data_IF_433942565796
#
_entry.id   IF_433942565796
#
_cell.length_a   1.000
_cell.length_b   1.000
_cell.length_c   1.000
_cell.angle_alpha   90.00
_cell.angle_beta   90.00
_cell.angle_gamma   90.00
#
_symmetry.space_group_name_H-M   'P 1'
#
loop_
_entity.id
_entity.type
_entity.pdbx_description
1 polymer ?
#
# COMPACT_ATOMS: atom_id res chain seq x y z
N UNK A 1 15.52 53.60 -0.99
CA UNK A 1 15.71 52.34 -2.34
C UNK A 1 14.75 50.97 -1.86
N UNK A 2 14.14 50.95 -2.22
CA UNK A 2 13.01 50.16 -2.21
C UNK A 2 13.62 48.40 -3.07
N UNK A 3 14.25 47.41 -2.63
CA UNK A 3 14.38 46.27 -3.45
C UNK A 3 12.99 45.02 -3.71
N UNK A 4 12.14 45.73 -3.41
CA UNK A 4 10.70 44.90 -3.37
C UNK A 4 9.92 45.09 -4.40
N UNK A 5 9.96 45.87 -5.32
CA UNK A 5 9.19 46.03 -6.58
C UNK A 5 9.31 45.18 -7.70
N UNK A 6 11.17 45.10 -7.75
CA UNK A 6 11.83 44.33 -8.79
C UNK A 6 11.17 42.39 -8.11
N UNK A 7 11.11 42.20 -7.38
CA UNK A 7 11.09 41.17 -6.83
C UNK A 7 9.83 40.41 -7.46
N UNK A 8 8.99 41.20 -7.20
CA UNK A 8 7.61 41.35 -7.38
C UNK A 8 6.94 40.74 -8.82
N UNK A 9 7.30 41.96 -9.64
CA UNK A 9 7.18 41.98 -11.23
C UNK A 9 8.00 40.50 -11.44
N UNK A 10 8.93 39.98 -11.32
CA UNK A 10 10.04 38.71 -11.79
C UNK A 10 8.72 37.77 -11.07
N UNK A 11 8.53 37.81 -9.87
CA UNK A 11 7.50 36.58 -9.70
C UNK A 11 5.83 35.84 -10.32
N UNK A 12 5.60 37.38 -10.62
CA UNK A 12 4.22 37.37 -11.58
C UNK A 12 4.92 36.55 -12.61
N UNK A 13 6.08 37.48 -13.71
CA UNK A 13 6.74 36.87 -15.05
C UNK A 13 6.81 35.53 -14.95
N UNK A 14 7.13 34.92 -14.01
CA UNK A 14 7.43 33.24 -14.25
C UNK A 14 6.32 32.42 -13.75
N UNK A 15 5.68 33.34 -13.21
CA UNK A 15 4.18 32.40 -12.65
C UNK A 15 3.19 32.33 -14.35
N UNK A 16 3.31 33.61 -14.83
CA UNK A 16 2.37 33.78 -16.33
C UNK A 16 3.26 32.71 -17.32
N UNK A 17 4.68 33.20 -17.38
CA UNK A 17 5.63 31.99 -18.27
C UNK A 17 5.49 30.04 -17.82
N UNK A 18 5.08 29.76 -16.49
CA UNK A 18 4.46 28.33 -16.23
C UNK A 18 3.26 28.12 -16.94
N UNK A 19 2.83 28.61 -16.73
CA UNK A 19 1.09 28.62 -16.75
C UNK A 19 1.19 28.17 -18.58
N UNK A 20 1.52 28.83 -19.32
CA UNK A 20 2.28 28.73 -20.79
C UNK A 20 2.66 27.91 -21.61
N UNK A 21 3.70 27.73 -20.36
CA UNK A 21 4.93 26.02 -20.68
C UNK A 21 4.03 25.07 -19.88
N UNK A 22 3.24 24.83 -19.45
CA UNK A 22 3.12 23.45 -18.74
C UNK A 22 1.74 23.14 -19.62
N UNK A 23 2.06 22.15 -20.52
CA UNK A 23 1.39 21.23 -21.28
C UNK A 23 0.27 20.17 -20.22
N UNK A 24 -0.71 19.94 -20.11
CA UNK A 24 -1.42 18.89 -19.40
C UNK A 24 -2.26 17.81 -20.58
N UNK A 25 -2.06 16.91 -20.57
CA UNK A 25 -2.95 16.19 -21.56
C UNK A 25 -3.40 14.50 -20.36
N UNK A 26 -4.39 14.30 -21.18
CA UNK A 26 -5.27 12.63 -20.41
C UNK A 26 -4.32 12.00 -21.19
N UNK A 27 -3.94 11.26 -20.41
CA UNK A 27 -2.69 9.84 -21.63
C UNK A 27 -3.74 8.69 -21.55
N UNK A 28 -4.33 8.28 -20.43
CA UNK A 28 -5.12 7.20 -19.95
C UNK A 28 -6.31 7.44 -19.40
N UNK A 29 -7.42 7.03 -19.66
CA UNK A 29 -8.51 6.76 -18.87
C UNK A 29 -9.03 5.40 -18.72
N UNK A 30 -9.13 4.68 -17.76
CA UNK A 30 -9.48 3.17 -17.21
C UNK A 30 -10.46 2.82 -15.78
N UNK A 31 -10.70 1.69 -16.12
CA UNK A 31 -11.44 1.29 -14.52
C UNK A 31 -10.04 0.32 -13.73
N UNK A 32 -10.18 1.44 -12.53
CA UNK A 32 -8.92 0.68 -11.59
C UNK A 32 -9.45 -0.67 -10.84
N UNK A 33 -9.76 -1.56 -10.79
CA UNK A 33 -9.75 -2.88 -10.12
C UNK A 33 -9.71 -2.91 -8.76
N UNK A 34 -8.32 -2.42 -8.06
CA UNK A 34 -8.25 -2.42 -6.92
C UNK A 34 -8.91 -1.38 -6.16
N UNK A 35 -9.56 -0.68 -6.44
CA UNK A 35 -10.68 0.78 -6.11
C UNK A 35 -11.90 0.66 -6.70
N UNK A 36 -12.45 -0.62 -7.48
CA UNK A 36 -13.67 -0.62 -8.43
C UNK A 36 -14.07 0.44 -8.88
N UNK A 37 -13.42 1.65 -9.54
CA UNK A 37 -13.68 3.03 -10.11
C UNK A 37 -12.66 3.36 -11.15
N UNK A 38 -13.32 4.73 -11.62
CA UNK A 38 -12.12 4.95 -12.87
C UNK A 38 -11.16 5.64 -12.26
N UNK A 39 -10.20 5.78 -12.82
CA UNK A 39 -8.79 6.38 -13.25
C UNK A 39 -8.49 6.67 -14.45
N UNK A 40 -8.38 8.12 -14.37
CA UNK A 40 -7.58 9.16 -15.15
C UNK A 40 -5.72 9.65 -14.81
N UNK A 41 -5.09 9.14 -15.92
CA UNK A 41 -3.66 9.95 -15.45
C UNK A 41 -3.64 10.88 -16.23
N UNK A 42 -3.64 12.23 -15.88
CA UNK A 42 -2.59 13.09 -16.52
C UNK A 42 -1.17 13.59 -16.69
N UNK A 43 -0.32 13.72 -18.00
CA UNK A 43 0.82 13.57 -18.10
C UNK A 43 0.77 15.34 -18.11
N UNK A 44 1.37 16.05 -17.56
CA UNK A 44 2.11 17.04 -17.32
C UNK A 44 4.12 17.28 -18.01
N UNK A 45 3.67 18.04 -18.82
CA UNK A 45 5.29 18.00 -19.65
C UNK A 45 5.36 19.47 -19.44
N UNK A 46 6.76 19.90 -19.38
CA UNK A 46 7.17 21.68 -19.20
C UNK A 46 7.58 21.34 -20.68
N UNK A 47 7.47 22.39 -21.57
CA UNK A 47 7.66 23.11 -22.25
C UNK A 47 9.19 24.35 -22.04
N UNK A 48 10.39 23.89 -22.27
CA UNK A 48 11.77 24.63 -21.68
C UNK A 48 11.96 25.40 -22.59
N UNK A 49 11.34 25.79 -23.83
CA UNK A 49 11.89 26.58 -24.84
C UNK A 49 11.30 28.03 -24.56
N UNK A 50 10.40 28.13 -24.09
CA UNK A 50 10.09 29.73 -23.33
C UNK A 50 10.96 30.17 -22.21
N UNK A 51 11.32 29.28 -21.39
CA UNK A 51 11.86 29.24 -19.92
C UNK A 51 13.09 30.51 -20.10
N UNK A 52 13.56 31.34 -19.28
CA UNK A 52 15.16 31.70 -18.73
C UNK A 52 16.38 30.69 -19.24
N UNK A 53 17.29 31.22 -19.34
CA UNK A 53 18.47 29.88 -19.49
C UNK A 53 19.03 29.94 -17.90
N UNK A 54 19.13 30.85 -17.46
CA UNK A 54 19.11 30.77 -16.36
C UNK A 54 18.19 29.35 -15.17
N UNK A 55 16.75 29.66 -15.69
CA UNK A 55 16.36 28.89 -14.81
C UNK A 55 16.28 27.32 -15.65
N UNK A 56 16.42 27.07 -16.57
CA UNK A 56 16.80 26.06 -17.43
C UNK A 56 18.21 25.37 -17.23
N UNK A 57 19.08 26.12 -17.02
CA UNK A 57 20.26 25.09 -16.30
C UNK A 57 20.37 24.81 -14.56
N UNK A 58 19.36 25.89 -13.89
CA UNK A 58 19.63 25.95 -12.40
C UNK A 58 19.28 24.36 -11.33
N UNK A 59 19.79 23.83 -10.95
CA UNK A 59 19.58 22.45 -10.53
C UNK A 59 18.00 22.39 -10.38
N UNK A 60 17.59 21.49 -10.30
CA UNK A 60 16.10 21.12 -9.44
C UNK A 60 15.94 21.37 -8.23
N UNK A 61 17.26 21.15 -7.22
CA UNK A 61 17.53 21.35 -5.27
C UNK A 61 17.24 22.75 -5.24
N UNK A 62 17.86 23.13 -6.28
CA UNK A 62 17.75 25.18 -5.73
C UNK A 62 16.73 25.91 -6.45
N UNK A 63 15.81 25.28 -7.31
CA UNK A 63 14.54 25.53 -7.60
C UNK A 63 13.25 25.26 -7.19
N UNK A 64 13.46 25.37 -5.70
CA UNK A 64 12.70 24.93 -4.95
C UNK A 64 10.91 25.82 -5.17
N UNK A 65 11.36 27.15 -5.25
CA UNK A 65 10.43 28.26 -5.73
C UNK A 65 9.80 27.70 -6.49
N UNK A 66 10.19 27.49 -8.03
CA UNK A 66 9.68 27.21 -9.25
C UNK A 66 8.95 25.68 -9.22
N UNK A 67 9.61 24.60 -8.52
CA UNK A 67 8.81 23.19 -8.16
C UNK A 67 7.23 23.55 -7.25
N UNK A 68 7.69 24.33 -6.62
CA UNK A 68 6.15 24.52 -5.80
C UNK A 68 4.94 25.67 -6.67
N UNK A 69 5.77 26.41 -7.51
CA UNK A 69 4.39 27.06 -8.42
C UNK A 69 3.70 26.31 -9.34
N UNK A 70 4.52 24.84 -9.89
CA UNK A 70 4.10 24.10 -10.79
C UNK A 70 3.03 23.03 -10.33
N UNK A 71 3.43 22.70 -8.66
CA UNK A 71 3.12 22.05 -8.14
C UNK A 71 1.66 22.57 -7.70
N UNK A 72 1.61 23.78 -7.44
CA UNK A 72 0.46 24.59 -7.36
C UNK A 72 -0.59 24.80 -8.40
N UNK A 73 -0.09 24.79 -9.46
CA UNK A 73 -0.68 25.02 -11.10
C UNK A 73 -0.94 23.40 -11.49
N UNK A 74 -0.79 22.43 -11.17
CA UNK A 74 -0.69 20.75 -11.58
C UNK A 74 -2.09 20.67 -10.65
N UNK A 75 -1.80 20.99 -9.23
CA UNK A 75 -3.11 20.95 -8.01
C UNK A 75 -4.57 21.88 -8.80
N UNK A 76 -4.56 22.74 -8.84
CA UNK A 76 -4.87 23.50 -9.15
C UNK A 76 -6.09 23.20 -10.59
N UNK A 77 -5.19 23.08 -12.03
CA UNK A 77 -5.90 22.30 -13.04
C UNK A 77 -6.59 20.78 -13.21
N UNK A 78 -5.75 19.76 -12.28
CA UNK A 78 -6.03 18.36 -11.93
C UNK A 78 -7.55 18.49 -10.73
N UNK A 79 -7.38 18.90 -9.70
CA UNK A 79 -8.78 18.59 -9.25
C UNK A 79 -10.11 19.70 -8.99
N UNK A 80 -10.04 20.65 -10.50
CA UNK A 80 -10.98 21.29 -11.00
C UNK A 80 -12.41 19.97 -10.36
N UNK A 81 -11.95 18.99 -11.13
CA UNK A 81 -13.40 17.80 -11.15
C UNK A 81 -13.37 17.15 -10.86
N UNK A 82 -12.91 16.87 -9.31
CA UNK A 82 -12.65 16.14 -8.33
C UNK A 82 -13.30 16.45 -7.02
N UNK A 83 -14.32 15.29 -6.24
CA UNK A 83 -14.54 15.49 -5.04
C UNK A 83 -13.38 15.32 -4.35
N UNK A 84 -13.59 16.14 -3.27
CA UNK A 84 -12.75 15.85 -1.55
C UNK A 84 -12.44 14.81 -1.10
N UNK A 85 -13.22 13.57 -1.58
CA UNK A 85 -13.22 12.17 -1.25
C UNK A 85 -12.46 10.83 -2.22
N UNK A 86 -12.41 12.09 -3.28
CA UNK A 86 -11.43 11.27 -4.68
C UNK A 86 -10.03 10.86 -4.29
N UNK A 87 -9.23 10.16 -4.73
CA UNK A 87 -7.82 9.77 -4.51
C UNK A 87 -7.01 10.57 -5.84
N UNK A 88 -6.01 10.89 -5.33
CA UNK A 88 -5.35 11.36 -6.15
C UNK A 88 -3.40 10.83 -5.79
N UNK A 89 -2.37 11.18 -6.61
CA UNK A 89 -1.11 10.94 -6.66
C UNK A 89 -0.11 11.08 -7.68
N UNK A 90 0.77 12.15 -7.40
CA UNK A 90 1.88 12.38 -8.22
C UNK A 90 2.81 11.52 -8.49
N UNK A 91 3.26 11.09 -9.32
CA UNK A 91 4.58 10.91 -10.12
C UNK A 91 5.53 11.35 -10.77
N UNK A 92 6.78 11.70 -10.11
CA UNK A 92 7.43 12.78 -11.08
C UNK A 92 8.71 11.40 -11.78
N UNK A 93 8.97 11.76 -13.63
CA UNK A 93 9.88 11.11 -13.89
C UNK A 93 10.69 12.37 -14.54
N UNK A 94 12.00 11.76 -14.47
CA UNK A 94 13.01 12.58 -15.15
C UNK A 94 14.17 12.05 -15.48
N UNK A 95 15.27 12.14 -16.31
CA UNK A 95 16.23 11.60 -16.87
C UNK A 95 17.16 11.67 -15.71
N UNK A 96 18.07 11.09 -15.37
CA UNK A 96 18.18 10.86 -14.11
C UNK A 96 18.09 10.29 -12.61
N UNK A 97 16.45 10.02 -12.56
CA UNK A 97 16.00 9.40 -11.49
C UNK A 97 16.31 7.74 -11.85
N UNK A 98 16.76 6.81 -10.86
CA UNK A 98 16.65 5.45 -11.03
C UNK A 98 15.41 4.84 -10.83
N UNK A 99 14.46 5.45 -10.26
CA UNK A 99 13.11 5.01 -10.04
C UNK A 99 12.47 6.81 -9.80
N UNK A 100 10.98 6.89 -10.06
CA UNK A 100 9.73 8.06 -10.65
C UNK A 100 9.89 8.67 -9.28
N UNK A 101 9.91 9.36 -8.66
CA UNK A 101 9.19 9.99 -7.32
C UNK A 101 7.82 9.82 -7.18
N UNK A 102 7.55 8.94 -6.16
CA UNK A 102 5.89 9.14 -6.00
C UNK A 102 5.51 9.32 -4.66
N UNK A 103 4.12 10.18 -5.19
CA UNK A 103 3.89 10.57 -3.68
C UNK A 103 2.92 9.03 -3.27
N UNK A 104 2.82 9.36 -1.90
CA UNK A 104 1.23 8.33 -1.55
C UNK A 104 -0.08 8.60 -2.29
N UNK A 105 -0.16 7.73 -2.62
CA UNK A 105 -2.16 7.49 -2.35
C UNK A 105 -2.72 8.57 -1.85
N UNK A 106 -3.69 9.65 -1.80
CA UNK A 106 -3.83 10.36 -0.90
C UNK A 106 -5.42 10.72 -1.42
N UNK A 107 -6.19 11.26 -0.10
CA UNK A 107 -7.33 12.17 -0.95
C UNK A 107 -7.20 13.87 -1.16
N UNK A 108 -8.07 13.73 -1.63
CA UNK A 108 -8.05 15.19 -2.47
C UNK A 108 -7.91 16.61 -0.80
N UNK A 109 -9.30 15.93 -0.11
CA UNK A 109 -9.41 16.39 1.27
C UNK A 109 -7.69 16.97 1.79
N UNK A 110 -6.89 15.66 1.72
CA UNK A 110 -5.87 15.88 2.69
C UNK A 110 -4.32 16.25 1.63
N UNK A 111 -4.84 16.51 0.06
CA UNK A 111 -3.66 16.98 -0.52
C UNK A 111 -3.34 18.94 -0.49
N UNK A 112 -1.84 18.90 0.12
CA UNK A 112 -1.45 20.03 -0.29
C UNK A 112 -0.27 20.06 -1.06
N UNK A 113 -0.05 21.64 -0.85
CA UNK A 113 1.04 22.08 -2.07
C UNK A 113 2.69 21.16 -1.28
N UNK A 114 2.48 21.52 -0.49
CA UNK A 114 3.91 21.37 0.84
C UNK A 114 4.40 19.79 0.88
N UNK A 115 2.92 18.98 0.73
CA UNK A 115 2.56 17.91 1.16
C UNK A 115 3.79 16.74 -0.27
N UNK A 116 3.33 17.42 -1.51
CA UNK A 116 3.66 16.98 -2.56
C UNK A 116 5.17 17.64 -3.04
N UNK A 117 5.71 18.90 -2.79
CA UNK A 117 6.77 19.37 -2.75
C UNK A 117 7.84 18.31 -1.85
N UNK A 118 7.39 18.51 -0.44
CA UNK A 118 8.13 17.81 0.50
C UNK A 118 9.03 16.64 0.03
N UNK A 119 8.15 15.59 -0.67
CA UNK A 119 8.35 14.18 -1.60
C UNK A 119 9.35 14.61 -2.45
N UNK A 120 9.14 15.90 -3.50
CA UNK A 120 9.99 15.54 -4.81
C UNK A 120 11.39 16.38 -3.97
N UNK A 121 11.44 17.71 -3.39
CA UNK A 121 12.98 17.97 -2.61
C UNK A 121 13.34 17.28 -1.90
N UNK A 122 12.98 16.04 -1.01
CA UNK A 122 13.49 14.69 -0.53
C UNK A 122 14.67 14.09 -1.25
N UNK A 123 13.91 13.67 -2.20
CA UNK A 123 14.63 12.79 -3.30
C UNK A 123 15.71 13.58 -4.15
N UNK A 124 15.49 15.13 -4.32
CA UNK A 124 16.24 16.12 -5.32
C UNK A 124 17.38 16.34 -4.69
N UNK A 125 17.22 16.49 -2.98
CA UNK A 125 18.53 16.88 -2.06
C UNK A 125 19.81 15.70 -2.28
N UNK A 126 19.19 14.41 -2.42
CA UNK A 126 20.80 13.55 -3.38
C UNK A 126 21.06 13.65 -4.74
N UNK A 127 20.27 14.43 -5.41
CA UNK A 127 20.80 14.44 -7.23
C UNK A 127 21.06 15.52 -7.49
N UNK A 128 22.17 15.63 -7.84
CA UNK A 128 22.98 17.19 -7.71
C UNK A 128 22.51 17.44 -9.72
N UNK A 129 22.03 16.34 -10.61
CA UNK A 129 21.99 16.10 -11.90
C UNK A 129 21.26 16.64 -12.48
N UNK A 130 19.79 17.22 -11.94
CA UNK A 130 18.94 17.05 -12.66
C UNK A 130 18.52 18.66 -12.58
N UNK A 131 18.58 18.85 -13.64
CA UNK A 131 18.04 19.93 -14.20
C UNK A 131 16.30 20.25 -15.18
N UNK A 132 16.29 21.25 -15.15
CA UNK A 132 14.99 21.76 -16.09
C UNK A 132 15.06 21.66 -17.40
N UNK A 133 16.36 21.79 -18.04
CA UNK A 133 16.55 21.70 -19.43
C UNK A 133 16.28 19.72 -19.99
N UNK A 134 16.65 18.95 -18.87
CA UNK A 134 16.33 17.40 -19.17
C UNK A 134 15.19 17.43 -19.02
N UNK A 135 13.96 18.44 -19.02
CA UNK A 135 12.71 17.78 -18.81
C UNK A 135 12.40 16.83 -17.48
N UNK A 136 11.42 17.16 -17.13
CA UNK A 136 10.79 16.44 -16.26
C UNK A 136 8.81 15.92 -17.12
N UNK A 137 8.48 15.14 -16.32
CA UNK A 137 7.26 14.91 -16.89
C UNK A 137 6.40 14.50 -15.22
N UNK A 138 5.40 14.18 -15.24
CA UNK A 138 4.51 14.77 -14.08
C UNK A 138 3.16 13.88 -14.48
N UNK A 139 3.41 12.37 -13.42
CA UNK A 139 1.78 11.97 -13.69
C UNK A 139 1.07 12.11 -12.25
N UNK A 140 -0.14 12.83 -13.09
CA UNK A 140 -1.07 13.22 -12.06
C UNK A 140 -2.02 11.91 -12.01
N UNK A 141 -2.01 11.23 -11.40
CA UNK A 141 -3.19 9.91 -11.06
C UNK A 141 -4.31 10.41 -10.76
N UNK A 142 -5.35 10.22 -11.08
CA UNK A 142 -6.74 10.83 -10.34
C UNK A 142 -7.71 9.18 -10.23
N UNK A 143 -8.32 8.92 -9.13
CA UNK A 143 -9.00 7.95 -9.16
C UNK A 143 -10.95 8.45 -8.37
N UNK A 144 -11.50 8.64 -8.83
CA UNK A 144 -12.90 8.71 -8.73
C UNK A 144 -13.75 7.93 -8.12
N UNK A 145 -13.81 8.54 -6.75
CA UNK A 145 -14.60 7.28 -5.33
C UNK A 145 -16.04 7.46 -5.96
N UNK A 146 -16.60 6.41 -5.59
CA UNK A 146 -18.22 6.23 -5.43
C UNK A 146 -17.99 6.69 -3.87
N UNK A 147 -19.47 6.96 -3.84
CA UNK A 147 -20.01 7.24 -2.37
C UNK A 147 -19.76 5.64 -2.10
N UNK A 148 -19.06 5.21 -0.62
CA UNK A 148 -18.76 4.22 0.08
C UNK A 148 -18.00 3.14 -0.51
N UNK A 149 -16.72 3.39 -1.94
CA UNK A 149 -15.81 3.03 -2.25
C UNK A 149 -14.34 2.69 -1.45
N UNK A 150 -14.96 2.79 -0.12
CA UNK A 150 -13.69 2.74 0.81
C UNK A 150 -13.33 1.39 1.01
N UNK A 151 -12.29 0.89 0.68
CA UNK A 151 -11.18 -0.31 0.74
C UNK A 151 -12.58 -1.76 0.74
N UNK A 152 -12.67 -1.77 -0.72
CA UNK A 152 -13.70 -2.83 -0.86
C UNK A 152 -13.02 -3.87 -0.72
N UNK A 153 -11.46 -4.56 -0.62
CA UNK A 153 -11.24 -5.77 0.45
C UNK A 153 -11.19 -5.65 1.42
N UNK A 154 -12.24 -4.93 2.01
CA UNK A 154 -12.33 -6.13 3.95
C UNK A 154 -13.30 -7.14 2.95
N UNK A 155 -13.18 -8.04 2.80
CA UNK A 155 -13.67 -9.35 2.16
C UNK A 155 -14.90 -8.97 3.46
N UNK A 156 -16.23 -9.13 3.14
CA UNK A 156 -17.44 -9.38 4.32
C UNK A 156 -16.93 -10.43 5.26
N UNK A 157 -16.66 -10.35 6.68
CA UNK A 157 -16.24 -11.05 7.21
C UNK A 157 -17.41 -12.28 7.35
N UNK A 158 -17.38 -12.88 6.91
CA UNK A 158 -18.75 -14.41 7.18
C UNK A 158 -18.44 -14.92 8.24
N UNK A 159 -18.53 -14.55 9.62
CA UNK A 159 -17.83 -14.96 10.82
C UNK A 159 -17.58 -16.68 10.87
N UNK A 160 -18.80 -17.06 10.49
CA UNK A 160 -19.43 -18.29 10.37
C UNK A 160 -18.22 -19.64 9.50
N UNK A 161 -17.88 -18.78 8.13
CA UNK A 161 -17.11 -19.34 7.11
C UNK A 161 -15.76 -18.91 7.51
N UNK A 162 -15.53 -17.75 7.68
CA UNK A 162 -14.20 -17.66 7.65
C UNK A 162 -13.45 -17.89 8.96
N UNK A 163 -14.28 -18.56 9.91
CA UNK A 163 -13.33 -19.14 11.38
C UNK A 163 -13.02 -20.25 10.84
N UNK A 164 -13.93 -20.66 9.81
CA UNK A 164 -13.28 -22.37 9.05
C UNK A 164 -12.08 -22.12 8.70
N UNK A 165 -11.75 -20.84 7.75
CA UNK A 165 -10.83 -20.67 6.75
C UNK A 165 -9.62 -20.04 7.83
N UNK A 166 -9.68 -19.67 8.74
CA UNK A 166 -8.85 -19.00 9.89
C UNK A 166 -7.49 -20.25 9.71
N UNK A 167 -6.31 -19.93 9.30
CA UNK A 167 -5.18 -20.85 9.27
C UNK A 167 -4.92 -21.03 10.72
N UNK A 168 -5.00 -20.42 11.92
CA UNK A 168 -4.49 -20.76 13.40
C UNK A 168 -5.87 -21.65 13.91
N UNK A 169 -7.29 -22.51 13.02
CA UNK A 169 -7.69 -23.06 13.70
C UNK A 169 -7.64 -24.51 13.09
N UNK A 170 -6.71 -25.41 14.06
CA UNK A 170 -6.43 -26.56 13.56
C UNK A 170 -7.21 -27.78 13.74
N UNK A 171 -8.16 -28.49 12.61
CA UNK A 171 -9.08 -28.99 13.35
C UNK A 171 -8.60 -30.40 13.04
N UNK A 172 -9.08 -30.93 14.48
CA UNK A 172 -8.65 -32.38 14.47
C UNK A 172 -10.12 -33.61 14.37
N UNK A 173 -9.76 -34.26 13.73
CA UNK A 173 -11.21 -34.64 13.39
C UNK A 173 -11.69 -36.15 14.13
N UNK A 174 -13.00 -35.64 14.21
CA UNK A 174 -13.88 -36.75 15.09
C UNK A 174 -13.16 -38.24 14.85
N UNK A 175 -12.17 -39.39 15.39
CA UNK A 175 -12.31 -40.45 15.20
C UNK A 175 -13.05 -41.69 15.59
N UNK A 176 -13.05 -42.59 15.26
CA UNK A 176 -14.09 -43.11 15.75
C UNK A 176 -13.47 -44.43 17.10
N UNK A 177 -11.69 -44.26 17.05
CA UNK A 177 -11.03 -44.58 18.14
C UNK A 177 -11.39 -44.18 19.52
N UNK A 178 -11.93 -42.92 19.77
CA UNK A 178 -12.61 -41.99 20.87
C UNK A 178 -11.15 -41.26 21.19
N UNK A 179 -9.58 -40.75 20.32
CA UNK A 179 -8.56 -40.61 20.65
C UNK A 179 -8.33 -39.16 20.29
N UNK A 180 -9.32 -38.30 20.12
CA UNK A 180 -9.52 -37.04 19.54
C UNK A 180 -8.81 -35.99 20.07
N UNK A 181 -9.07 -36.04 21.50
CA UNK A 181 -8.30 -35.17 22.69
C UNK A 181 -6.89 -34.87 22.96
N UNK A 182 -6.38 -36.42 23.01
CA UNK A 182 -4.92 -37.07 22.60
C UNK A 182 -4.12 -36.21 21.64
N UNK A 183 -4.81 -36.32 20.49
CA UNK A 183 -4.67 -36.20 19.16
C UNK A 183 -3.92 -34.53 19.13
N UNK A 184 -5.10 -33.89 19.34
CA UNK A 184 -5.42 -32.28 20.00
C UNK A 184 -4.01 -31.71 20.56
N UNK A 185 -3.75 -32.55 22.06
CA UNK A 185 -2.94 -32.53 22.34
C UNK A 185 -1.10 -32.38 21.76
N UNK A 186 -1.29 -33.80 21.36
CA UNK A 186 0.14 -34.26 20.30
C UNK A 186 0.38 -32.87 19.37
N UNK A 187 -0.91 -32.43 19.06
CA UNK A 187 -0.76 -31.44 17.93
C UNK A 187 -0.28 -30.26 18.53
N UNK A 188 -1.01 -29.69 19.79
CA UNK A 188 -0.43 -28.43 20.58
C UNK A 188 1.09 -28.70 20.96
N UNK A 189 1.44 -29.57 22.00
CA UNK A 189 2.92 -29.73 21.95
C UNK A 189 3.87 -29.59 20.57
N UNK A 190 3.34 -30.31 19.62
CA UNK A 190 4.30 -29.86 18.47
C UNK A 190 4.35 -28.64 17.70
N UNK A 191 3.40 -27.96 17.81
CA UNK A 191 3.16 -26.26 17.37
C UNK A 191 4.16 -25.70 18.72
N UNK A 192 4.11 -25.85 20.09
CA UNK A 192 4.73 -25.16 21.47
C UNK A 192 6.53 -25.51 21.13
N UNK A 193 6.42 -26.82 20.17
CA UNK A 193 8.37 -27.22 20.70
C UNK A 193 8.56 -26.68 18.86
N UNK A 194 7.41 -26.06 18.04
CA UNK A 194 8.10 -25.41 16.82
C UNK A 194 8.40 -26.37 15.77
N UNK A 195 8.35 -27.65 16.22
CA UNK A 195 8.19 -28.88 15.25
C UNK A 195 7.90 -29.09 14.23
N UNK A 196 8.22 -28.28 12.87
CA UNK A 196 7.52 -28.09 11.93
C UNK A 196 7.40 -29.79 10.86
N UNK A 197 8.93 -30.89 11.20
CA UNK A 197 8.30 -31.55 10.98
C UNK A 197 7.22 -32.70 11.62
N UNK A 198 7.26 -33.00 12.68
CA UNK A 198 6.09 -33.36 13.47
C UNK A 198 5.15 -32.94 13.00
N UNK A 199 4.58 -31.40 12.79
CA UNK A 199 3.25 -31.27 12.43
C UNK A 199 3.02 -31.43 11.28
N UNK A 200 4.08 -31.84 9.82
CA UNK A 200 3.37 -31.90 8.98
C UNK A 200 3.01 -34.01 8.43
N UNK A 201 3.91 -34.45 9.49
CA UNK A 201 3.78 -35.77 9.52
C UNK A 201 2.24 -35.94 10.41
N UNK A 202 1.95 -35.12 11.10
CA UNK A 202 1.26 -35.20 11.93
C UNK A 202 -0.58 -35.16 11.20
N UNK A 203 -0.32 -34.33 10.22
CA UNK A 203 -1.29 -33.28 9.05
C UNK A 203 -1.57 -34.57 8.47
N UNK A 204 -1.11 -35.80 8.23
CA UNK A 204 -1.26 -37.21 7.72
C UNK A 204 -2.39 -37.77 8.03
N UNK A 205 -3.14 -37.70 7.57
CA UNK A 205 -4.35 -38.56 9.11
C UNK A 205 -4.44 -39.94 7.92
N UNK A 206 -4.10 -40.30 6.73
CA UNK A 206 -3.50 -42.06 6.48
C UNK A 206 -2.49 -42.29 7.21
N UNK A 207 -1.36 -41.76 8.15
CA UNK A 207 -0.73 -42.23 9.01
C UNK A 207 -1.18 -42.96 10.18
N UNK A 208 -0.76 -44.30 10.60
CA UNK A 208 -0.86 -44.28 11.69
C UNK A 208 0.41 -43.87 12.79
N UNK A 209 0.95 -43.23 12.36
CA UNK A 209 1.84 -42.43 13.71
C UNK A 209 1.37 -40.90 14.65
N UNK A 210 0.05 -40.69 14.36
CA UNK A 210 -0.35 -40.05 15.16
C UNK A 210 -1.46 -41.23 16.17
N UNK A 211 -1.79 -42.18 16.03
CA UNK A 211 -2.59 -42.67 16.47
C UNK A 211 -2.07 -43.15 17.53
N UNK A 212 -0.76 -43.87 16.92
CA UNK A 212 0.51 -44.71 17.66
C UNK A 212 0.98 -43.34 18.78
N UNK A 213 1.05 -42.59 18.65
CA UNK A 213 1.60 -41.37 19.18
C UNK A 213 0.43 -41.06 20.38
N UNK A 214 -0.65 -41.06 19.82
CA UNK A 214 -1.83 -40.32 21.30
C UNK A 214 -1.87 -41.85 21.96
N UNK A 215 -1.89 -43.23 21.52
CA UNK A 215 -1.93 -44.51 22.33
C UNK A 215 -1.21 -44.04 23.48
N UNK A 216 0.01 -43.85 22.98
CA UNK A 216 1.38 -43.89 23.70
C UNK A 216 1.39 -42.77 24.44
N UNK A 217 0.69 -41.71 24.56
CA UNK A 217 0.48 -40.21 25.83
C UNK A 217 -0.80 -40.65 27.05
N UNK A 218 -2.05 -41.70 26.17
CA UNK A 218 -2.78 -41.99 27.39
C UNK A 218 -2.06 -43.49 27.91
N UNK A 219 -1.19 -44.46 27.52
CA UNK A 219 -0.44 -45.11 28.86
C UNK A 219 1.01 -44.50 29.36
N UNK A 220 1.17 -43.20 28.83
CA UNK A 220 2.09 -42.55 29.70
C UNK A 220 1.73 -41.83 30.58
N UNK A 221 0.28 -41.52 30.50
CA UNK A 221 -0.65 -40.60 31.58
C UNK A 221 -1.50 -41.60 32.53
N UNK A 222 -1.30 -43.11 32.48
CA UNK A 222 -2.01 -43.54 33.20
C UNK A 222 -3.68 -43.85 33.02
N UNK A 223 -4.03 -43.08 31.62
CA UNK A 223 -5.48 -43.20 31.32
C UNK A 223 -6.13 -44.49 30.31
N UNK A 224 -7.41 -45.01 30.63
CA UNK A 224 -7.92 -45.88 29.70
C UNK A 224 -7.72 -45.33 28.45
N UNK A 225 -7.65 -46.06 27.28
CA UNK A 225 -7.50 -45.80 25.45
C UNK A 225 -9.14 -45.49 25.09
N UNK A 226 -9.40 -44.50 25.29
CA UNK A 226 -10.71 -44.03 24.62
C UNK A 226 -11.15 -42.42 24.57
N UNK A 227 -12.66 -42.46 24.29
CA UNK A 227 -12.73 -40.39 24.20
C UNK A 227 -12.64 -39.98 25.71
N UNK A 228 -12.33 -39.10 26.42
CA UNK A 228 -12.58 -37.94 27.17
C UNK A 228 -13.75 -38.08 27.52
N UNK A 229 -14.17 -38.85 28.16
CA UNK A 229 -15.63 -38.95 29.00
C UNK A 229 -14.81 -39.10 30.57
N UNK A 230 -16.03 -38.04 30.87
CA UNK A 230 -16.09 -38.40 32.58
C UNK A 230 -17.10 -39.28 33.07
N UNK A 231 -16.33 -40.71 32.93
CA UNK A 231 -16.88 -42.11 33.47
C UNK A 231 -16.42 -41.97 35.06
N UNK A 232 -17.17 -41.04 36.18
CA UNK A 232 -17.26 -41.16 37.40
C UNK A 232 -17.62 -42.57 37.75
N UNK A 233 -15.98 -43.44 37.91
CA UNK A 233 -15.77 -45.06 38.70
C UNK A 233 -15.70 -43.97 40.54
N UNK A 234 -16.52 -43.69 40.88
CA UNK A 234 -16.50 -43.66 42.35
C UNK A 234 -17.48 -44.68 42.60
N UNK A 235 -16.57 -45.56 43.37
CA UNK A 235 -17.18 -46.92 44.02
C UNK A 235 -17.22 -46.72 45.67
N UNK A 236 -18.34 -45.79 46.15
CA UNK A 236 -18.77 -46.67 47.49
C UNK A 236 -18.81 -48.28 47.38
#
# INVERSE_FOLDING_TARGET
MRPSFKLFNYQHFILFQLENAVILEEIIRRRNVRYNANEIIFQARLNTDGLPDTLRKTPLKFAVKVVRQLIELLIRRCTQDLRLSDLIRFCVQAIGLDKPISTRIMTVSSLTVERVVSVIMRVLQSKDKITLEDGFTIDVITIRQDVGAGKTNTRVVNIDIDRIRKRSVITVPLSEDGLCCAKAIIYTIAHLEKDMKSINVLKDHRRETLVNRAKALHTDAGVLLGSCTYFLDCNF
#
